data_IF_224314306989
#
_entry.id   IF_224314306989
#
_cell.length_a   1.000
_cell.length_b   1.000
_cell.length_c   1.000
_cell.angle_alpha   90.00
_cell.angle_beta   90.00
_cell.angle_gamma   90.00
#
_symmetry.space_group_name_H-M   'P 1'
#
loop_
_entity.id
_entity.type
_entity.pdbx_description
1 polymer ?
#
# COMPACT_ATOMS: atom_id res chain seq x y z
N UNK A 1 -3.36 3.60 -13.18
CA UNK A 1 -4.57 4.01 -13.02
C UNK A 1 -5.21 5.73 -12.98
N UNK A 2 -4.41 6.47 -12.26
CA UNK A 2 -4.42 8.02 -12.11
C UNK A 2 -4.30 8.53 -13.63
N UNK A 3 -3.34 8.43 -14.68
CA UNK A 3 -3.69 8.54 -16.14
C UNK A 3 -4.93 8.31 -16.76
N UNK A 4 -5.69 7.76 -16.69
CA UNK A 4 -6.80 6.70 -16.65
C UNK A 4 -7.98 7.77 -16.61
N UNK A 5 -8.25 8.35 -15.52
CA UNK A 5 -8.72 9.92 -15.30
C UNK A 5 -7.99 11.08 -16.22
N UNK A 6 -7.05 11.67 -16.53
CA UNK A 6 -6.98 12.67 -17.01
C UNK A 6 -7.05 12.67 -18.09
N UNK A 7 -6.98 13.52 -19.51
CA UNK A 7 -7.10 13.27 -20.48
C UNK A 7 -6.23 12.97 -21.14
N UNK A 8 -6.00 12.53 -22.59
CA UNK A 8 -4.87 12.06 -23.37
C UNK A 8 -5.65 10.85 -24.08
N UNK A 9 -4.14 10.40 -24.25
CA UNK A 9 -4.52 8.94 -25.55
C UNK A 9 -5.23 7.74 -24.16
N UNK A 10 -4.29 7.73 -22.91
CA UNK A 10 -4.45 6.66 -22.49
C UNK A 10 -6.07 7.03 -21.37
N UNK A 11 -6.84 7.69 -21.49
CA UNK A 11 -7.96 8.22 -20.83
C UNK A 11 -8.59 6.51 -20.61
N UNK A 12 -9.28 6.34 -19.86
CA UNK A 12 -10.18 5.07 -19.73
C UNK A 12 -9.89 3.75 -19.87
N UNK A 13 -8.06 3.95 -20.15
CA UNK A 13 -7.45 2.14 -20.08
C UNK A 13 -7.35 1.47 -19.21
N UNK A 14 -7.54 1.79 -18.16
CA UNK A 14 -7.82 1.31 -16.74
C UNK A 14 -8.55 1.51 -16.27
N UNK A 15 -9.78 1.36 -16.60
CA UNK A 15 -11.11 1.53 -16.03
C UNK A 15 -11.55 0.67 -15.15
N UNK A 16 -11.34 -0.83 -15.73
CA UNK A 16 -11.53 -1.96 -15.35
C UNK A 16 -10.09 -2.16 -13.43
N UNK A 17 -9.52 -1.67 -13.62
CA UNK A 17 -8.72 -1.77 -12.52
C UNK A 17 -9.21 -0.67 -11.29
N UNK A 18 -9.81 0.12 -11.80
CA UNK A 18 -10.50 1.39 -11.31
C UNK A 18 -11.53 1.09 -10.27
N UNK A 19 -12.57 0.26 -11.36
CA UNK A 19 -13.91 -0.28 -11.20
C UNK A 19 -13.76 -1.37 -9.97
N UNK A 20 -12.03 -2.55 -10.27
CA UNK A 20 -11.86 -3.45 -9.21
C UNK A 20 -12.27 -2.76 -7.79
N UNK A 21 -10.87 -1.92 -7.56
CA UNK A 21 -11.23 -1.11 -6.38
C UNK A 21 -11.77 -0.68 -5.82
N UNK A 22 -12.83 -0.10 -6.35
CA UNK A 22 -14.30 0.57 -5.95
C UNK A 22 -15.32 -1.07 -5.27
N UNK A 23 -14.45 -1.95 -6.05
CA UNK A 23 -15.92 -3.39 -5.37
C UNK A 23 -15.00 -3.62 -4.32
N UNK A 24 -13.54 -3.97 -4.31
CA UNK A 24 -12.86 -4.34 -3.17
C UNK A 24 -13.23 -3.60 -2.07
N UNK A 25 -13.31 -2.05 -2.11
CA UNK A 25 -13.47 -1.14 -1.17
C UNK A 25 -14.86 -1.29 -0.19
N UNK A 26 -16.29 -1.64 -1.42
CA UNK A 26 -17.96 -2.35 -1.37
C UNK A 26 -17.71 -3.30 -0.31
N UNK A 27 -16.81 -4.21 -1.26
CA UNK A 27 -17.09 -5.17 -0.03
C UNK A 27 -16.51 -5.22 1.18
N UNK A 28 -15.25 -4.81 1.54
CA UNK A 28 -14.76 -4.80 3.11
C UNK A 28 -15.72 -3.67 3.95
N UNK A 29 -16.41 -2.77 3.67
CA UNK A 29 -17.58 -1.75 4.08
C UNK A 29 -18.50 -2.97 4.04
N UNK A 30 -19.38 -3.67 3.67
CA UNK A 30 -20.01 -4.62 4.06
C UNK A 30 -19.81 -5.46 5.00
N UNK A 31 -18.73 -6.23 4.61
CA UNK A 31 -17.71 -7.00 5.67
C UNK A 31 -17.65 -5.76 7.14
N UNK A 32 -17.56 -5.30 7.17
CA UNK A 32 -17.11 -4.18 8.57
C UNK A 32 -16.01 -3.84 8.61
N UNK A 33 -14.92 -3.85 7.38
CA UNK A 33 -13.19 -4.17 8.19
C UNK A 33 -13.16 -2.15 8.11
N UNK A 34 -12.38 -1.95 9.01
CA UNK A 34 -12.12 -0.84 9.82
C UNK A 34 -11.07 -0.57 9.28
N UNK A 35 -9.89 -0.87 8.70
CA UNK A 35 -8.33 -0.73 8.80
C UNK A 35 -7.95 -1.88 7.65
N UNK A 36 -7.24 -1.34 6.48
CA UNK A 36 -6.73 -1.71 5.58
C UNK A 36 -4.65 -1.71 6.02
N UNK A 37 -4.62 -3.19 5.70
CA UNK A 37 -2.96 -3.74 6.04
C UNK A 37 -2.45 -3.58 4.38
N UNK A 38 -1.19 -2.83 4.05
CA UNK A 38 -1.46 -3.09 2.59
C UNK A 38 0.18 -2.94 2.54
N UNK A 39 0.57 -3.74 1.74
CA UNK A 39 1.98 -4.54 1.83
C UNK A 39 2.03 -3.74 0.10
N UNK A 40 3.48 -2.69 0.48
CA UNK A 40 3.60 -1.75 -0.36
C UNK A 40 4.72 -2.07 -1.43
N UNK A 41 4.52 -2.84 -2.50
CA UNK A 41 5.77 -2.98 -3.54
C UNK A 41 6.33 -2.32 -4.06
N UNK A 42 6.64 -0.64 -3.60
CA UNK A 42 6.81 0.39 -4.10
C UNK A 42 7.68 1.14 -3.11
N UNK A 43 7.55 0.55 -1.53
CA UNK A 43 8.41 1.06 -0.21
C UNK A 43 9.71 -0.10 -0.38
N UNK A 44 10.44 0.18 -0.65
CA UNK A 44 12.05 -0.48 -0.63
C UNK A 44 12.69 -0.47 0.19
N UNK A 45 13.20 -1.53 0.80
CA UNK A 45 13.73 -1.37 1.71
C UNK A 45 15.14 -2.74 1.94
N UNK A 46 16.13 -2.02 2.68
CA UNK A 46 17.42 -2.66 2.68
C UNK A 46 18.13 -3.70 3.87
N UNK A 47 17.08 -3.52 4.94
CA UNK A 47 17.94 -3.97 6.47
C UNK A 47 16.54 -3.99 7.60
N UNK A 48 16.20 -5.18 7.78
CA UNK A 48 14.61 -5.44 8.72
C UNK A 48 13.76 -5.11 7.65
N UNK A 49 12.56 -5.48 8.44
CA UNK A 49 11.30 -5.13 7.72
C UNK A 49 10.60 -3.67 8.40
N UNK A 50 9.93 -3.10 7.17
CA UNK A 50 9.49 -1.78 8.11
C UNK A 50 7.42 -1.71 7.98
N UNK A 51 7.13 -1.01 9.40
CA UNK A 51 5.77 -1.15 9.20
C UNK A 51 5.66 0.84 9.25
N UNK A 52 5.08 1.31 8.18
CA UNK A 52 4.61 2.91 8.84
C UNK A 52 3.62 2.99 9.70
N UNK A 53 3.76 2.83 10.91
CA UNK A 53 2.50 2.85 11.95
C UNK A 53 2.05 3.93 12.53
N UNK A 54 2.96 4.94 12.09
CA UNK A 54 2.00 6.38 12.18
C UNK A 54 0.59 6.81 12.57
N UNK A 55 0.16 7.59 13.23
CA UNK A 55 -1.41 7.64 13.42
C UNK A 55 -2.21 8.79 12.51
N UNK A 56 -1.96 9.68 11.60
CA UNK A 56 -2.10 9.93 10.85
C UNK A 56 -1.12 9.95 9.52
N UNK A 57 -1.83 10.26 8.24
CA UNK A 57 -0.80 10.43 6.88
C UNK A 57 -1.56 11.37 6.57
N UNK A 58 -0.63 12.93 6.01
CA UNK A 58 -0.84 14.28 5.14
C UNK A 58 -0.46 14.41 4.15
N UNK A 59 -0.22 14.57 3.16
CA UNK A 59 0.75 15.46 2.22
C UNK A 59 0.23 14.86 0.86
N UNK A 60 0.96 15.78 0.35
CA UNK A 60 1.16 16.08 -1.42
C UNK A 60 2.07 15.26 -2.41
N UNK A 61 1.92 13.98 -2.55
CA UNK A 61 2.84 13.13 -3.47
C UNK A 61 2.90 13.42 -5.20
N UNK A 62 4.21 13.15 -5.47
CA UNK A 62 4.51 13.39 -6.94
C UNK A 62 5.16 12.20 -6.73
N UNK A 63 5.03 11.41 -7.63
CA UNK A 63 5.68 9.61 -7.92
C UNK A 63 7.14 10.22 -8.44
N UNK A 64 8.05 9.96 -7.99
CA UNK A 64 9.74 9.74 -8.61
C UNK A 64 9.83 8.94 -9.63
N UNK A 65 9.18 7.87 -10.27
CA UNK A 65 9.34 6.75 -11.09
C UNK A 65 8.56 7.34 -12.29
N UNK A 66 7.34 8.09 -12.15
CA UNK A 66 6.86 8.43 -13.34
C UNK A 66 5.94 9.36 -12.25
N UNK A 67 6.29 10.67 -12.64
CA UNK A 67 5.90 12.02 -12.33
C UNK A 67 4.48 13.07 -13.32
N UNK A 68 4.73 12.02 -14.36
CA UNK A 68 3.80 12.86 -15.31
C UNK A 68 2.27 11.84 -15.02
N UNK A 69 2.33 10.74 -14.52
CA UNK A 69 1.55 10.26 -14.55
C UNK A 69 0.71 10.54 -13.17
N UNK A 70 1.64 10.74 -12.03
CA UNK A 70 1.00 10.88 -10.42
C UNK A 70 1.52 11.89 -9.86
N UNK A 71 1.32 12.99 -10.20
CA UNK A 71 1.52 14.58 -9.54
C UNK A 71 1.11 15.15 -9.24
N UNK A 72 1.24 16.06 -7.81
CA UNK A 72 0.67 16.79 -6.85
C UNK A 72 -1.09 16.18 -6.63
N UNK A 73 -0.70 14.85 -5.95
CA UNK A 73 -1.59 14.19 -5.48
C UNK A 73 -1.97 14.43 -4.24
N UNK A 74 -2.88 14.97 -3.29
CA UNK A 74 -2.84 15.19 -1.90
C UNK A 74 -3.75 13.72 -1.32
N UNK A 75 -3.10 13.68 -0.26
CA UNK A 75 -3.54 12.22 0.79
C UNK A 75 -4.37 12.83 1.75
N UNK A 76 -4.98 12.24 2.54
CA UNK A 76 -5.16 12.12 3.78
C UNK A 76 -5.47 11.18 4.50
N UNK A 77 -4.94 10.25 5.53
CA UNK A 77 -5.50 8.92 6.15
C UNK A 77 -5.53 8.73 7.51
N UNK A 78 -6.52 8.42 8.05
CA UNK A 78 -5.60 7.90 9.80
C UNK A 78 -4.87 6.73 10.04
N UNK A 79 -4.64 6.44 10.49
CA UNK A 79 -3.41 4.91 11.11
C UNK A 79 -3.95 4.66 12.15
N UNK A 80 -3.60 3.39 12.48
CA UNK A 80 -3.84 2.36 12.84
C UNK A 80 -2.45 1.82 13.56
N UNK A 81 -2.03 2.64 14.50
CA UNK A 81 -0.67 3.01 15.25
C UNK A 81 -0.74 1.49 16.00
N UNK A 82 -1.49 1.05 16.79
CA UNK A 82 -1.47 -0.02 17.89
C UNK A 82 -1.37 -1.33 17.29
N UNK A 83 -1.96 -1.40 15.47
CA UNK A 83 -1.64 -2.35 15.25
C UNK A 83 -0.57 -3.20 14.20
N UNK A 84 0.16 -1.53 13.75
CA UNK A 84 1.43 -1.81 13.27
C UNK A 84 2.43 -2.13 13.89
N UNK A 85 2.29 -1.79 15.51
CA UNK A 85 3.23 -2.15 16.21
C UNK A 85 2.92 -3.68 17.21
N UNK A 86 1.74 -4.09 17.16
CA UNK A 86 1.49 -5.47 17.30
C UNK A 86 2.22 -6.21 16.37
N UNK A 87 2.30 -6.15 14.74
CA UNK A 87 2.75 -6.49 13.67
C UNK A 87 4.09 -7.10 13.89
N UNK A 88 4.62 -5.42 14.11
CA UNK A 88 6.24 -4.92 13.97
C UNK A 88 6.69 -6.40 15.16
N UNK A 89 6.33 -6.47 16.34
CA UNK A 89 6.54 -7.34 17.54
C UNK A 89 6.33 -8.95 17.51
N UNK A 90 5.23 -8.99 16.94
CA UNK A 90 5.03 -10.51 16.64
C UNK A 90 6.02 -10.91 15.77
N UNK A 91 6.23 -10.21 14.63
CA UNK A 91 7.42 -10.57 13.29
C UNK A 91 8.96 -11.03 14.01
N UNK A 92 9.18 -9.87 14.95
CA UNK A 92 10.18 -9.65 15.33
C UNK A 92 10.52 -10.85 16.33
N UNK A 93 9.47 -11.12 17.31
CA UNK A 93 9.35 -12.48 17.96
C UNK A 93 9.17 -13.62 17.46
N UNK A 94 9.31 -13.91 16.15
CA UNK A 94 9.12 -15.18 14.98
C UNK A 94 10.05 -15.15 14.36
N UNK A 95 11.07 -13.94 14.59
CA UNK A 95 12.50 -14.14 13.96
C UNK A 95 12.77 -13.15 12.57
N UNK A 96 11.63 -12.69 12.34
CA UNK A 96 11.92 -11.42 11.13
C UNK A 96 12.14 -10.28 11.82
N UNK A 97 13.19 -9.70 12.09
CA UNK A 97 13.05 -8.16 12.67
C UNK A 97 12.67 -7.28 12.05
N UNK A 98 11.79 -6.48 12.79
CA UNK A 98 10.57 -5.88 11.78
C UNK A 98 10.11 -4.33 13.45
N UNK A 99 10.64 -3.17 12.51
CA UNK A 99 10.50 -1.88 12.87
C UNK A 99 9.34 -1.31 12.79
N UNK A 100 8.34 -0.69 13.42
CA UNK A 100 6.99 -0.29 13.42
C UNK A 100 7.66 1.62 13.38
N UNK A 101 7.47 2.74 12.96
CA UNK A 101 7.90 3.71 12.54
C UNK A 101 6.39 4.86 12.76
N UNK A 102 6.64 5.83 13.64
CA UNK A 102 5.60 6.53 13.56
C UNK A 102 6.20 8.18 13.44
N UNK A 103 6.45 8.63 12.19
CA UNK A 103 6.99 9.58 11.66
C UNK A 103 6.34 10.17 10.96
N UNK A 104 5.84 11.40 11.13
CA UNK A 104 5.41 12.45 9.88
C UNK A 104 5.71 12.69 8.63
N UNK A 105 7.19 12.61 8.98
CA UNK A 105 8.38 13.22 7.70
C UNK A 105 8.19 11.91 6.68
N UNK A 106 7.53 10.53 7.17
CA UNK A 106 7.64 9.28 6.23
C UNK A 106 6.38 8.93 5.80
N UNK A 107 5.95 9.27 4.31
CA UNK A 107 5.35 9.73 3.47
C UNK A 107 4.73 7.85 3.34
N UNK A 108 3.72 7.59 2.47
CA UNK A 108 2.80 6.63 1.99
C UNK A 108 3.64 6.80 0.42
N UNK A 109 3.97 5.21 0.59
CA UNK A 109 4.55 5.16 -0.85
C UNK A 109 3.35 5.15 -2.05
N UNK A 110 4.06 5.27 -3.21
CA UNK A 110 2.54 4.98 -4.21
C UNK A 110 1.83 3.74 -4.25
N UNK A 111 2.25 2.94 -4.07
CA UNK A 111 1.99 1.43 -4.13
C UNK A 111 1.04 1.60 -3.16
N UNK A 112 1.05 2.21 -1.78
CA UNK A 112 -0.60 2.69 -1.08
C UNK A 112 -1.38 3.44 -1.21
N UNK A 113 -0.88 4.43 -1.79
CA UNK A 113 -1.56 5.79 -2.21
C UNK A 113 -2.85 5.45 -3.16
N UNK A 114 -2.17 4.82 -4.43
CA UNK A 114 -3.10 4.36 -5.86
C UNK A 114 -3.96 3.81 -5.00
N UNK A 115 -4.17 2.66 -4.39
CA UNK A 115 -5.09 1.75 -4.04
C UNK A 115 -6.21 2.88 -3.11
N UNK A 116 -5.41 3.35 -1.89
CA UNK A 116 -6.20 3.85 -1.22
C UNK A 116 -7.25 5.27 -1.68
N UNK A 117 -6.59 5.73 -2.83
CA UNK A 117 -7.26 7.06 -3.34
C UNK A 117 -8.38 6.34 -3.75
N UNK A 118 -8.64 5.36 -4.89
CA UNK A 118 -10.29 4.84 -5.25
C UNK A 118 -11.08 4.10 -4.33
N UNK A 119 -9.67 2.91 -3.34
CA UNK A 119 -10.65 2.47 -2.75
C UNK A 119 -11.28 3.27 -1.27
N UNK A 120 -10.90 4.67 -1.31
CA UNK A 120 -11.19 5.49 0.06
C UNK A 120 -12.93 6.14 -0.96
N UNK A 121 -12.67 6.49 -2.00
CA UNK A 121 -14.28 7.14 -2.43
C UNK A 121 -15.50 6.17 -2.11
N UNK A 122 -15.36 5.11 -1.88
CA UNK A 122 -16.34 3.74 -1.37
C UNK A 122 -16.86 3.37 -0.17
N UNK A 123 -15.51 3.49 0.88
CA UNK A 123 -14.95 2.87 2.51
C UNK A 123 -13.62 3.46 3.27
N UNK A 124 -14.00 4.59 3.47
CA UNK A 124 -12.98 4.90 4.70
C UNK A 124 -12.29 3.89 5.59
N UNK A 125 -10.94 3.86 5.94
CA UNK A 125 -10.29 2.88 6.31
C UNK A 125 -9.06 3.89 7.36
N UNK A 126 -8.55 3.21 8.46
CA UNK A 126 -7.31 3.46 8.96
C UNK A 126 -6.52 2.22 8.37
N UNK A 127 -5.04 3.06 7.70
CA UNK A 127 -3.92 3.01 6.88
C UNK A 127 -2.75 2.22 7.83
N UNK A 128 -2.44 0.96 7.51
CA UNK A 128 -1.09 0.12 8.09
C UNK A 128 -0.31 0.19 6.56
N UNK A 129 0.69 0.41 6.35
CA UNK A 129 1.57 0.24 5.37
C UNK A 129 2.69 -0.78 5.78
N UNK A 130 3.20 -1.58 5.04
CA UNK A 130 3.94 -2.37 4.88
C UNK A 130 4.98 -2.84 4.23
N UNK A 131 6.32 -2.12 4.06
CA UNK A 131 6.79 -2.17 2.89
C UNK A 131 7.35 -4.27 2.56
N UNK A 132 7.03 -4.16 1.02
CA UNK A 132 6.92 -5.19 0.36
C UNK A 132 8.29 -5.56 -0.76
N UNK A 133 8.91 -4.83 -0.59
CA UNK A 133 9.94 -4.31 -1.89
C UNK A 133 11.17 -4.37 -0.97
N UNK A 134 11.79 -6.00 -0.51
CA UNK A 134 12.73 -5.99 0.05
C UNK A 134 13.66 -6.80 -0.55
N UNK A 135 15.06 -5.76 -0.43
CA UNK A 135 15.99 -6.41 -1.57
C UNK A 135 17.16 -7.32 -1.57
N UNK A 136 17.24 -7.44 0.01
CA UNK A 136 18.48 -8.63 0.54
C UNK A 136 17.64 -9.91 1.21
N UNK A 137 15.91 -9.62 1.39
CA UNK A 137 15.26 -10.80 2.57
C UNK A 137 14.86 -11.39 1.88
N UNK A 138 14.78 -13.10 2.75
CA UNK A 138 14.21 -14.29 2.24
C UNK A 138 12.69 -14.25 1.56
N UNK A 139 12.15 -14.88 1.18
CA UNK A 139 10.69 -14.86 0.52
C UNK A 139 10.08 -15.67 2.03
N UNK A 140 10.93 -16.77 2.70
CA UNK A 140 10.76 -17.09 3.98
C UNK A 140 10.47 -15.78 5.38
N UNK A 141 10.95 -15.13 5.28
CA UNK A 141 11.07 -13.74 5.95
C UNK A 141 9.65 -12.98 6.26
N UNK A 142 9.31 -12.79 4.91
CA UNK A 142 7.86 -12.49 4.03
C UNK A 142 6.69 -13.17 4.68
N UNK A 143 6.93 -14.35 4.57
CA UNK A 143 5.78 -15.56 5.09
C UNK A 143 5.69 -15.42 6.75
N UNK A 144 6.92 -15.17 7.54
CA UNK A 144 6.64 -15.13 8.63
C UNK A 144 6.29 -14.04 9.60
N UNK A 145 6.09 -12.57 8.26
CA UNK A 145 5.67 -11.24 8.59
C UNK A 145 3.71 -11.36 8.41
N UNK A 146 3.77 -12.21 6.79
CA UNK A 146 2.46 -12.57 6.93
C UNK A 146 1.60 -13.19 7.97
N UNK A 147 2.34 -14.79 8.95
CA UNK A 147 1.97 -15.21 9.93
C UNK A 147 1.68 -14.39 11.12
N UNK A 148 2.20 -13.23 11.24
CA UNK A 148 2.66 -11.87 12.35
C UNK A 148 1.42 -11.41 12.06
N UNK A 149 1.17 -10.62 10.75
CA UNK A 149 -0.45 -10.01 10.45
C UNK A 149 -1.51 -10.50 10.83
N UNK A 150 -1.70 -11.96 11.00
CA UNK A 150 -2.68 -12.55 11.05
C UNK A 150 -3.32 -13.05 12.63
N UNK A 151 -1.57 -13.09 12.96
CA UNK A 151 -1.69 -12.94 14.63
C UNK A 151 -2.36 -11.78 15.49
N UNK A 152 -1.10 -11.17 14.75
CA UNK A 152 -1.98 -9.16 15.74
C UNK A 152 -2.80 -9.22 15.37
N UNK A 153 -3.65 -9.82 14.00
CA UNK A 153 -5.23 -9.22 14.10
C UNK A 153 -5.92 -9.77 14.82
N UNK A 154 -5.98 -11.12 14.44
CA UNK A 154 -6.69 -12.05 15.49
C UNK A 154 -6.51 -11.61 17.34
N UNK A 155 -5.13 -10.90 17.85
CA UNK A 155 -5.47 -10.45 18.89
C UNK A 155 -6.16 -9.29 19.18
N UNK A 156 -6.52 -8.78 18.18
CA UNK A 156 -7.20 -7.29 18.02
C UNK A 156 -8.38 -6.83 17.88
N UNK A 157 -8.87 -5.92 17.81
CA UNK A 157 -10.54 -5.52 17.90
C UNK A 157 -10.93 -5.53 16.10
N UNK A 158 -9.51 -5.06 15.58
CA UNK A 158 -9.19 -4.65 14.19
C UNK A 158 -10.02 -5.10 13.39
N UNK A 159 -10.90 -5.20 12.13
CA UNK A 159 -11.51 -5.85 11.33
C UNK A 159 -10.67 -5.44 9.43
N UNK A 160 -9.54 -6.29 9.16
CA UNK A 160 -8.66 -5.64 8.48
C UNK A 160 -9.20 -6.10 7.27
N UNK A 161 -8.64 -5.70 6.16
CA UNK A 161 -8.50 -5.76 4.73
C UNK A 161 -7.01 -5.97 4.30
N UNK A 162 -6.57 -6.99 4.45
CA UNK A 162 -5.36 -7.07 3.69
C UNK A 162 -5.09 -6.99 2.17
N UNK A 163 -4.21 -6.32 1.84
CA UNK A 163 -3.87 -5.63 0.27
C UNK A 163 -2.16 -6.55 0.52
N UNK A 164 -2.21 -7.03 -1.06
CA UNK A 164 -1.42 -6.93 -1.74
C UNK A 164 -0.90 -6.46 -2.76
N UNK A 165 -0.69 -5.40 -2.60
CA UNK A 165 0.17 -4.05 -3.45
C UNK A 165 1.33 -4.26 -4.37
N UNK A 166 0.42 -5.18 -5.99
CA UNK A 166 1.66 -5.10 -6.39
C UNK A 166 0.95 -5.15 -7.96
N UNK A 167 1.86 -5.37 -9.19
CA UNK A 167 1.79 -5.97 -10.54
C UNK A 167 2.37 -7.38 -10.14
N UNK A 168 1.43 -7.76 -11.90
CA UNK A 168 1.48 -9.35 -11.82
C UNK A 168 2.84 -9.47 -13.12
N UNK A 169 2.49 -9.32 -14.25
CA UNK A 169 4.02 -9.20 -14.96
C UNK A 169 4.57 -7.77 -15.46
N UNK A 170 6.03 -7.35 -14.73
CA UNK A 170 6.28 -5.91 -14.77
C UNK A 170 7.52 -5.74 -16.22
N UNK A 171 6.81 -5.90 -17.24
CA UNK A 171 7.71 -5.95 -18.24
C UNK A 171 7.03 -4.61 -18.69
N UNK A 172 7.54 -3.20 -18.61
CA UNK A 172 7.53 -1.94 -18.60
C UNK A 172 8.39 -1.77 -20.56
N UNK A 173 7.74 -0.89 -21.17
CA UNK A 173 8.31 -0.65 -22.74
C UNK A 173 9.63 0.43 -21.89
N UNK A 174 10.00 -0.44 -22.95
CA UNK A 174 12.01 0.27 -23.05
C UNK A 174 11.07 1.78 -23.59
N UNK A 175 12.36 2.83 -23.03
CA UNK A 175 12.44 4.03 -23.39
C UNK A 175 12.13 4.95 -25.00
N UNK A 176 12.76 3.79 -25.82
CA UNK A 176 12.73 3.96 -27.34
C UNK A 176 11.39 3.78 -27.88
N UNK A 177 10.19 2.78 -27.17
CA UNK A 177 8.82 2.53 -27.34
C UNK A 177 8.02 3.29 -26.43
N UNK A 178 8.55 4.17 -25.24
CA UNK A 178 7.54 4.85 -24.57
C UNK A 178 6.42 5.26 -25.10
N UNK A 179 6.75 6.45 -26.37
CA UNK A 179 6.00 7.48 -26.96
C UNK A 179 4.95 7.03 -27.51
N UNK A 180 5.02 5.68 -28.42
CA UNK A 180 4.26 4.58 -29.48
C UNK A 180 3.26 3.84 -28.57
N UNK A 181 3.64 4.00 -26.87
CA UNK A 181 2.74 2.86 -26.51
C UNK A 181 1.93 3.16 -25.23
N UNK A 182 2.14 5.12 -24.81
CA UNK A 182 1.63 5.78 -23.79
C UNK A 182 1.30 6.84 -24.40
#
# INVERSE_FOLDING_TARGET
MLMSEQDGPVKGTRQAAIDGHAEIARRAKVLGADTVVICDTHWVINAGFHINANSHFEGLFTSNEFPQFIQNMPYKYDGNSALGDAIAKEATERGAHTLAHHLDSLELEYGSLVPMRFMSREHEMKVVSVAAWCTVHDHDESRIVGEAIRAAVEASNSKVLLVASGSLSHNIWPNKDYAANN
#
